data_IF_474285072126
#
_entry.id   IF_474285072126
#
_cell.length_a   1.000
_cell.length_b   1.000
_cell.length_c   1.000
_cell.angle_alpha   90.00
_cell.angle_beta   90.00
_cell.angle_gamma   90.00
#
_symmetry.space_group_name_H-M   'P 1'
#
loop_
_entity.id
_entity.type
_entity.pdbx_description
1 polymer ?
#
# COMPACT_ATOMS: atom_id res chain seq x y z
N UNK A 1 -9.90 4.32 0.61
CA UNK A 1 -9.06 4.02 -0.11
C UNK A 1 -7.74 3.10 0.75
N UNK A 2 -7.34 2.36 -0.33
CA UNK A 2 -5.73 1.49 0.20
C UNK A 2 -4.26 1.51 -1.14
N UNK A 3 -3.56 1.31 -0.94
CA UNK A 3 -2.25 1.55 -1.57
C UNK A 3 -1.90 0.23 -1.55
N UNK A 4 -1.03 -0.16 -2.69
CA UNK A 4 -0.24 -1.46 -3.20
C UNK A 4 0.58 -1.25 -3.09
N UNK A 5 2.18 -1.49 -2.78
CA UNK A 5 3.14 -1.26 -3.19
C UNK A 5 3.86 -2.72 -3.45
N UNK A 6 4.28 -2.76 -5.27
CA UNK A 6 4.73 -4.26 -5.71
C UNK A 6 5.92 -4.25 -6.72
N UNK A 7 6.56 -4.90 -7.12
CA UNK A 7 7.45 -5.27 -7.57
C UNK A 7 8.17 -6.30 -6.79
N UNK A 8 9.16 -7.08 -6.77
CA UNK A 8 10.34 -8.30 -6.03
C UNK A 8 11.58 -7.31 -5.72
N UNK A 9 12.21 -7.68 -4.79
CA UNK A 9 13.65 -7.47 -4.91
C UNK A 9 14.10 -5.62 -4.12
N UNK A 10 15.02 -5.50 -4.00
CA UNK A 10 15.95 -4.31 -3.43
C UNK A 10 15.43 -2.79 -4.18
N UNK A 11 14.08 -2.27 -3.96
CA UNK A 11 13.31 -1.52 -4.45
C UNK A 11 13.01 -0.30 -3.51
N UNK A 12 13.42 -0.33 -2.43
CA UNK A 12 13.29 0.34 -1.57
C UNK A 12 12.19 0.70 -0.71
N UNK A 13 11.14 -0.39 -1.21
CA UNK A 13 9.62 -0.23 -0.33
C UNK A 13 9.98 -0.34 1.23
N UNK A 14 10.66 -1.02 1.81
CA UNK A 14 11.08 -1.63 3.11
C UNK A 14 11.01 -0.21 3.33
N UNK A 15 12.69 0.47 3.16
CA UNK A 15 13.15 2.09 3.32
C UNK A 15 12.13 2.95 3.60
N UNK A 16 11.30 2.87 2.39
CA UNK A 16 10.07 4.26 2.54
C UNK A 16 8.71 3.64 3.77
N UNK A 17 8.70 2.70 3.96
CA UNK A 17 7.62 1.74 5.33
C UNK A 17 8.58 2.46 6.21
N UNK A 18 9.90 1.88 6.54
CA UNK A 18 10.78 2.53 7.65
C UNK A 18 10.66 4.26 7.67
N UNK A 19 10.77 4.81 6.92
CA UNK A 19 10.55 6.60 7.14
C UNK A 19 9.24 6.97 7.16
N UNK A 20 8.51 6.24 6.72
CA UNK A 20 6.95 6.77 7.36
C UNK A 20 6.66 6.27 8.62
N UNK A 21 7.33 4.97 9.21
CA UNK A 21 6.83 4.72 10.48
C UNK A 21 7.80 5.44 11.54
N UNK A 22 9.26 6.18 10.70
CA UNK A 22 9.53 6.94 11.96
C UNK A 22 8.81 8.87 12.10
N UNK A 23 8.41 8.90 10.86
CA UNK A 23 7.50 10.33 10.06
C UNK A 23 6.37 10.45 11.12
N UNK A 24 5.95 9.06 11.04
CA UNK A 24 4.32 9.42 11.51
C UNK A 24 4.51 9.14 13.02
N UNK A 25 4.95 8.32 13.48
CA UNK A 25 5.06 7.83 15.14
C UNK A 25 3.79 7.23 15.35
N UNK A 26 3.12 7.60 16.44
CA UNK A 26 1.77 7.17 16.52
C UNK A 26 0.74 6.83 15.95
N UNK A 27 1.16 8.03 15.19
CA UNK A 27 -0.25 7.41 13.70
C UNK A 27 0.18 6.15 12.56
N UNK A 28 1.39 5.40 13.01
CA UNK A 28 1.53 4.58 12.02
C UNK A 28 1.51 3.04 12.82
N UNK A 29 1.06 2.11 12.28
CA UNK A 29 0.73 0.78 13.31
C UNK A 29 0.76 -0.46 11.58
N UNK A 30 1.56 -1.70 11.98
CA UNK A 30 1.72 -2.64 11.21
C UNK A 30 1.32 -3.48 11.71
N UNK A 31 -0.41 -3.61 11.45
CA UNK A 31 -1.11 -5.38 11.81
C UNK A 31 -0.69 -6.27 10.86
N UNK A 32 -0.42 -7.88 11.68
CA UNK A 32 -0.44 -8.66 11.21
C UNK A 32 -0.98 -9.15 9.78
N UNK A 33 -0.39 -9.55 8.94
CA UNK A 33 -0.75 -9.62 7.55
C UNK A 33 -2.21 -11.41 7.49
N UNK A 34 -1.96 -11.73 8.36
CA UNK A 34 -3.02 -12.60 8.96
C UNK A 34 -4.62 -11.64 9.53
N UNK A 35 -4.64 -10.67 9.97
CA UNK A 35 -5.48 -9.97 9.69
C UNK A 35 -6.82 -9.75 8.10
N UNK A 36 -5.81 -9.83 7.13
CA UNK A 36 -6.12 -9.56 6.16
C UNK A 36 -6.56 -10.82 5.14
N UNK A 37 -5.76 -11.93 5.51
CA UNK A 37 -5.94 -13.19 4.64
C UNK A 37 -6.43 -14.08 5.58
N UNK A 38 -7.39 -14.69 4.81
CA UNK A 38 -8.01 -15.79 5.31
C UNK A 38 -7.71 -17.01 6.04
N UNK A 39 -6.29 -17.19 6.08
CA UNK A 39 -5.53 -18.20 5.93
C UNK A 39 -4.20 -17.21 6.79
N UNK A 40 -3.33 -18.08 7.72
CA UNK A 40 -2.30 -17.82 7.72
C UNK A 40 -1.29 -17.93 6.88
N UNK A 41 -0.53 -16.82 6.28
CA UNK A 41 0.14 -17.06 5.40
C UNK A 41 1.89 -18.10 5.23
N UNK A 42 0.98 -19.62 5.33
CA UNK A 42 1.99 -20.37 4.99
C UNK A 42 2.89 -20.30 3.45
N UNK A 43 3.80 -19.95 3.27
CA UNK A 43 5.05 -19.82 2.19
C UNK A 43 4.48 -19.11 1.00
N UNK A 44 5.57 -17.93 1.11
CA UNK A 44 5.74 -17.55 -0.42
C UNK A 44 5.33 -17.51 -1.31
N UNK A 45 4.88 -19.34 -2.27
CA UNK A 45 4.59 -19.54 -3.09
C UNK A 45 3.86 -19.36 -3.30
N UNK A 46 2.52 -19.40 -2.43
CA UNK A 46 0.93 -19.34 -2.81
C UNK A 46 -0.01 -17.93 -3.44
N UNK A 47 -0.68 -18.03 -4.49
CA UNK A 47 -0.97 -16.57 -4.44
C UNK A 47 -2.07 -16.22 -3.47
N UNK A 48 -1.37 -15.25 -2.61
CA UNK A 48 -1.82 -14.64 -1.04
C UNK A 48 -3.39 -14.04 -1.90
N UNK A 49 -4.25 -14.60 -1.09
CA UNK A 49 -5.68 -14.60 -1.15
C UNK A 49 -5.99 -13.12 -0.32
N UNK A 50 -6.49 -11.93 -1.12
CA UNK A 50 -7.22 -10.84 0.48
C UNK A 50 -8.48 -11.19 0.20
N UNK A 51 -9.18 -11.15 1.32
CA UNK A 51 -10.48 -11.11 1.50
C UNK A 51 -11.36 -9.76 0.98
N UNK A 52 -12.12 -9.91 0.35
CA UNK A 52 -12.57 -8.34 -0.52
C UNK A 52 -13.59 -7.88 0.57
N UNK A 53 -14.43 -8.55 0.99
CA UNK A 53 -15.64 -8.03 1.96
C UNK A 53 -14.67 -7.19 3.60
N UNK A 54 -13.47 -8.07 3.67
CA UNK A 54 -12.91 -7.19 5.20
C UNK A 54 -12.08 -5.52 4.04
N UNK A 55 -11.66 -6.11 3.06
CA UNK A 55 -10.98 -4.72 2.33
C UNK A 55 -11.77 -3.70 2.34
N UNK A 56 -13.02 -3.67 2.01
CA UNK A 56 -14.53 -2.95 1.67
C UNK A 56 -14.68 -2.30 3.49
N UNK A 57 -14.75 -3.30 4.15
CA UNK A 57 -14.80 -2.48 5.91
C UNK A 57 -13.75 -1.77 6.09
N UNK A 58 -12.27 -2.10 5.59
CA UNK A 58 -11.22 -1.45 6.15
C UNK A 58 -10.79 0.17 5.13
N UNK A 59 -11.27 -0.12 4.41
CA UNK A 59 -10.85 1.16 3.18
C UNK A 59 -12.52 1.73 2.60
N UNK A 60 -13.68 1.51 3.22
CA UNK A 60 -14.92 2.04 3.41
C UNK A 60 -14.64 3.42 4.24
N UNK A 61 -15.66 4.47 4.47
CA UNK A 61 -16.38 5.48 4.95
C UNK A 61 -16.91 5.04 6.27
N UNK A 62 -17.75 3.49 6.37
CA UNK A 62 -18.76 2.82 7.07
C UNK A 62 -17.94 2.46 8.56
N UNK A 63 -18.89 2.46 9.93
CA UNK A 63 -18.15 2.80 10.72
C UNK A 63 -18.01 1.25 11.15
N UNK A 64 -16.92 0.95 11.65
CA UNK A 64 -16.45 -0.69 12.08
C UNK A 64 -16.79 -0.36 14.06
N UNK A 65 -17.05 -1.43 14.29
CA UNK A 65 -17.06 -1.74 15.61
C UNK A 65 -16.11 -2.81 16.27
N UNK A 66 -14.82 -2.24 16.98
CA UNK A 66 -13.85 -2.81 18.02
C UNK A 66 -14.19 -2.97 18.81
N UNK A 67 -13.14 -3.58 19.73
CA UNK A 67 -13.07 -3.81 21.26
C UNK A 67 -11.45 -4.52 21.40
N UNK A 68 -11.37 -3.27 22.33
CA UNK A 68 -9.82 -3.26 22.53
C UNK A 68 -9.59 -4.43 23.40
N UNK A 69 -8.53 -5.00 23.68
CA UNK A 69 -8.56 -6.13 24.37
C UNK A 69 -8.85 -6.29 26.33
N UNK A 70 -9.49 -7.07 26.47
CA UNK A 70 -9.57 -7.14 27.62
C UNK A 70 -11.36 -6.09 27.60
N UNK A 71 -11.80 -5.25 27.29
CA UNK A 71 -12.75 -4.27 27.26
C UNK A 71 -14.06 -5.29 27.71
N UNK A 72 -15.02 -4.61 27.89
CA UNK A 72 -16.12 -5.53 28.05
C UNK A 72 -16.98 -4.75 26.46
N UNK A 73 -16.91 -3.61 26.96
CA UNK A 73 -17.87 -2.63 26.00
C UNK A 73 -17.07 -3.03 24.03
N UNK A 74 -17.77 -2.46 23.59
CA UNK A 74 -17.89 -2.37 21.68
C UNK A 74 -17.94 -1.23 21.81
N UNK A 75 -16.93 -0.43 21.00
CA UNK A 75 -16.30 0.98 20.20
C UNK A 75 -16.50 0.47 19.05
N UNK A 76 -18.01 1.94 18.29
CA UNK A 76 -18.20 2.21 16.95
C UNK A 76 -17.34 3.26 16.73
N UNK A 77 -16.95 3.41 15.21
CA UNK A 77 -16.07 4.90 15.20
C UNK A 77 -16.03 4.67 13.69
N UNK A 78 -15.58 5.61 12.72
CA UNK A 78 -15.47 5.35 11.40
C UNK A 78 -13.63 5.29 10.99
N UNK A 79 -13.16 4.33 10.64
CA UNK A 79 -11.78 4.49 9.98
C UNK A 79 -11.05 5.95 9.58
N UNK A 80 -10.13 6.37 10.19
CA UNK A 80 -9.43 7.21 9.75
C UNK A 80 -7.79 6.99 9.37
N UNK A 81 -7.62 5.81 8.98
CA UNK A 81 -6.50 5.15 8.28
C UNK A 81 -6.55 4.96 6.83
N UNK A 82 -4.86 5.05 6.51
CA UNK A 82 -5.34 4.51 4.87
C UNK A 82 -4.11 3.18 4.51
N UNK A 83 -4.84 1.91 4.94
CA UNK A 83 -4.51 0.96 4.66
C UNK A 83 -2.64 0.96 3.73
N UNK A 84 -2.05 0.40 3.21
CA UNK A 84 -0.57 0.06 2.63
C UNK A 84 -0.14 -1.65 2.50
N UNK A 85 -0.45 -2.00 1.79
CA UNK A 85 0.49 -3.56 1.71
C UNK A 85 2.14 -3.29 0.48
N UNK A 86 2.32 -3.95 1.34
CA UNK A 86 4.32 -4.14 0.45
C UNK A 86 3.89 -5.33 0.20
N UNK A 87 3.77 -5.05 -1.34
CA UNK A 87 3.52 -6.81 -2.04
C UNK A 87 4.66 -7.02 -2.94
N UNK A 88 5.01 -8.09 -2.84
CA UNK A 88 6.11 -8.73 -4.52
C UNK A 88 5.10 -9.05 -5.26
N UNK A 89 4.11 -9.55 -5.49
CA UNK A 89 2.93 -10.07 -6.65
C UNK A 89 1.82 -9.04 -5.58
N UNK A 90 0.97 -8.67 -6.81
CA UNK A 90 -0.25 -8.01 -6.20
C UNK A 90 -1.52 -9.96 -6.41
N UNK A 91 -1.90 -9.45 -4.84
CA UNK A 91 -2.91 -10.61 -4.43
C UNK A 91 -4.07 -10.56 -4.75
N UNK A 92 -4.71 -11.64 -5.16
CA UNK A 92 -6.16 -11.70 -5.79
C UNK A 92 -7.28 -11.92 -4.95
N UNK A 93 -8.12 -11.08 -5.48
CA UNK A 93 -9.10 -10.65 -4.59
C UNK A 93 -10.44 -12.25 -5.16
N UNK A 94 -10.87 -12.56 -4.07
CA UNK A 94 -11.82 -13.37 -3.84
C UNK A 94 -13.59 -12.72 -3.58
N UNK A 95 -14.14 -12.00 -4.85
CA UNK A 95 -15.89 -11.90 -4.43
C UNK A 95 -16.29 -12.09 -5.80
N UNK A 96 -17.53 -11.99 -5.73
CA UNK A 96 -18.81 -11.54 -6.86
C UNK A 96 -17.97 -10.99 -8.19
N UNK A 97 -18.35 -10.73 -9.53
CA UNK A 97 -17.80 -10.31 -10.76
C UNK A 97 -18.31 -7.95 -10.32
N UNK A 98 -19.16 -8.08 -9.76
CA UNK A 98 -19.60 -6.59 -9.45
C UNK A 98 -19.06 -6.26 -8.14
N UNK A 99 -18.55 -7.19 -7.11
CA UNK A 99 -18.07 -6.60 -5.95
C UNK A 99 -16.69 -6.43 -6.31
N UNK A 100 -16.01 -6.86 -7.06
CA UNK A 100 -14.69 -6.51 -7.54
C UNK A 100 -14.65 -5.59 -8.41
N UNK A 101 -15.35 -4.58 -9.17
CA UNK A 101 -14.71 -3.22 -9.55
C UNK A 101 -15.12 -2.49 -8.36
N UNK A 102 -15.94 -2.55 -7.30
CA UNK A 102 -16.03 -2.08 -6.22
C UNK A 102 -14.78 -1.88 -5.38
N UNK A 103 -14.42 -2.46 -5.46
CA UNK A 103 -12.82 -3.01 -4.60
C UNK A 103 -11.71 -2.44 -5.37
N UNK A 104 -11.38 -2.97 -6.69
CA UNK A 104 -10.57 -2.01 -7.29
C UNK A 104 -10.36 -0.39 -7.63
N UNK A 105 -11.61 -0.09 -7.90
CA UNK A 105 -11.61 1.44 -7.52
C UNK A 105 -10.98 1.77 -5.83
N UNK A 106 -11.32 1.59 -5.28
CA UNK A 106 -10.60 1.19 -3.89
C UNK A 106 -9.03 1.43 -3.68
N UNK A 107 -8.29 0.48 -4.62
CA UNK A 107 -7.04 0.30 -4.46
C UNK A 107 -6.11 1.26 -5.70
N UNK A 108 -4.62 1.31 -4.64
CA UNK A 108 -4.13 2.65 -5.65
C UNK A 108 -3.09 1.43 -5.68
N UNK A 109 -2.34 1.55 -7.31
CA UNK A 109 -1.21 0.10 -7.15
C UNK A 109 -0.26 1.16 -7.74
N UNK A 110 0.91 0.93 -7.01
CA UNK A 110 2.29 2.03 -7.11
C UNK A 110 3.15 0.87 -7.76
N UNK A 111 3.86 1.02 -8.39
CA UNK A 111 4.97 0.09 -8.56
C UNK A 111 5.99 0.51 -8.41
N UNK A 112 7.27 -0.29 -7.95
CA UNK A 112 8.77 0.32 -7.78
C UNK A 112 9.77 -0.39 -8.64
N UNK A 113 9.91 0.78 -9.98
CA UNK A 113 10.25 0.18 -10.65
C UNK A 113 12.11 -0.14 -10.24
N UNK A 114 12.60 0.91 -9.76
CA UNK A 114 14.02 0.58 -9.63
C UNK A 114 14.40 -0.84 -8.47
N UNK A 115 15.62 -1.09 -8.77
CA UNK A 115 16.29 -2.13 -8.47
C UNK A 115 17.48 -1.50 -7.72
N UNK A 116 18.03 -1.75 -6.39
CA UNK A 116 19.24 -1.07 -6.18
C UNK A 116 20.50 -2.31 -5.98
N UNK A 117 21.80 -2.39 -6.07
CA UNK A 117 22.14 -3.43 -6.24
C UNK A 117 23.77 -3.16 -6.24
N UNK A 118 24.53 -3.77 -5.78
CA UNK A 118 25.82 -3.89 -5.37
C UNK A 118 26.87 -3.60 -6.30
N UNK A 119 26.29 -4.41 -7.59
CA UNK A 119 26.90 -4.58 -8.95
C UNK A 119 26.88 -3.39 -10.01
N UNK A 120 27.30 -3.37 -11.05
CA UNK A 120 27.02 -3.00 -12.51
C UNK A 120 26.59 -4.00 -13.21
N UNK A 121 26.33 -3.71 -14.49
CA UNK A 121 26.14 -2.18 -14.79
C UNK A 121 24.79 -1.55 -14.97
N UNK A 122 24.91 -0.21 -14.14
CA UNK A 122 23.58 0.43 -13.78
C UNK A 122 23.42 1.49 -14.97
N UNK A 123 21.40 1.71 -14.88
CA UNK A 123 20.87 1.85 -15.76
C UNK A 123 19.94 2.64 -15.37
N UNK A 124 18.98 2.87 -15.89
CA UNK A 124 17.11 3.77 -15.13
C UNK A 124 17.21 3.00 -14.45
N UNK A 125 16.78 1.87 -14.33
CA UNK A 125 16.11 0.70 -13.09
C UNK A 125 16.83 0.02 -12.72
N UNK A 126 18.16 0.32 -12.39
CA UNK A 126 19.37 -0.55 -11.71
C UNK A 126 20.38 0.39 -11.31
N UNK A 127 20.64 0.97 -9.74
CA UNK A 127 20.52 1.69 -8.68
C UNK A 127 21.75 1.17 -8.31
N UNK A 128 22.83 1.69 -7.99
CA UNK A 128 23.76 1.35 -6.96
C UNK A 128 22.88 1.14 -5.69
N UNK A 129 23.48 0.28 -4.63
CA UNK A 129 22.98 0.05 -3.17
C UNK A 129 23.40 1.41 -2.34
N UNK A 130 22.85 2.01 -1.60
CA UNK A 130 23.31 2.53 -0.25
C UNK A 130 23.55 2.02 0.90
N UNK A 131 24.16 1.30 1.58
CA UNK A 131 24.24 0.90 3.03
C UNK A 131 24.50 1.32 3.89
N UNK A 132 24.66 2.73 4.31
CA UNK A 132 24.09 3.29 4.99
C UNK A 132 22.98 4.32 5.16
N UNK A 133 22.06 3.96 4.38
CA UNK A 133 20.57 4.61 4.23
C UNK A 133 19.72 3.89 5.47
N UNK A 134 19.99 2.91 5.92
CA UNK A 134 19.39 2.81 7.34
C UNK A 134 19.62 3.23 8.43
N UNK A 135 20.72 4.25 8.56
CA UNK A 135 20.94 5.24 9.52
C UNK A 135 20.36 7.00 8.76
N UNK A 136 20.48 6.67 7.64
CA UNK A 136 20.10 8.20 7.22
C UNK A 136 18.54 8.45 7.33
N UNK A 137 18.04 7.60 7.00
CA UNK A 137 16.47 7.34 7.37
C UNK A 137 16.08 7.63 8.63
N UNK A 138 16.50 7.41 9.68
CA UNK A 138 16.19 7.93 10.86
C UNK A 138 16.45 9.93 10.96
N UNK A 139 17.22 9.88 10.43
CA UNK A 139 17.70 11.28 10.42
C UNK A 139 16.60 12.17 9.46
N UNK A 140 16.02 11.31 8.22
CA UNK A 140 15.28 11.93 7.46
C UNK A 140 13.36 12.36 7.65
N UNK A 141 13.82 11.93 8.48
CA UNK A 141 11.82 11.43 9.17
C UNK A 141 11.39 12.83 9.40
N UNK A 142 11.89 13.64 9.79
CA UNK A 142 11.23 15.38 9.88
C UNK A 142 11.34 16.06 8.59
N UNK A 143 12.50 15.44 7.55
CA UNK A 143 12.34 16.37 6.42
C UNK A 143 11.32 15.82 5.63
N UNK A 144 11.45 14.20 6.00
CA UNK A 144 9.59 13.65 5.06
C UNK A 144 8.14 14.78 5.94
N UNK A 145 8.29 14.83 6.97
CA UNK A 145 7.24 15.25 7.58
C UNK A 145 6.83 16.78 6.71
N UNK A 146 8.56 17.23 6.58
CA UNK A 146 8.05 18.91 6.05
C UNK A 146 7.82 18.88 4.92
N UNK A 147 8.19 17.77 3.72
CA UNK A 147 7.94 17.95 2.57
C UNK A 147 6.66 17.44 2.51
N UNK A 148 5.88 16.60 3.30
CA UNK A 148 3.89 16.09 3.31
C UNK A 148 3.25 17.53 3.61
N UNK A 149 4.03 18.19 4.45
CA UNK A 149 3.67 19.74 4.83
C UNK A 149 2.80 20.63 3.74
N UNK A 150 3.90 20.90 3.31
CA UNK A 150 4.37 21.17 1.99
C UNK A 150 3.84 20.71 0.79
N UNK A 151 3.30 19.56 0.53
CA UNK A 151 2.68 18.79 -0.42
C UNK A 151 0.87 19.12 -0.27
N UNK A 152 0.74 19.07 1.33
CA UNK A 152 -0.83 18.90 1.56
C UNK A 152 -0.89 20.75 1.98
N UNK A 153 -0.29 21.62 2.49
CA UNK A 153 -0.36 23.16 1.71
C UNK A 153 -0.95 23.27 0.04
N UNK A 154 -0.07 22.42 -0.63
CA UNK A 154 -0.77 22.54 -1.92
C UNK A 154 -1.92 21.98 -2.50
N UNK A 155 -2.13 21.05 -1.93
CA UNK A 155 -3.41 20.39 -1.73
C UNK A 155 -4.84 21.26 -1.46
N UNK A 156 -4.59 21.65 -0.30
CA UNK A 156 -5.23 22.66 0.15
C UNK A 156 -5.54 23.74 -0.58
N UNK A 157 -4.85 24.72 -1.33
CA UNK A 157 -4.79 25.49 -2.02
C UNK A 157 -5.64 25.15 -3.56
N UNK A 158 -5.21 23.95 -3.66
CA UNK A 158 -5.58 23.51 -5.24
C UNK A 158 -7.20 22.82 -5.22
N UNK A 159 -7.74 22.83 -3.91
CA UNK A 159 -9.26 22.69 -3.77
C UNK A 159 -9.33 21.40 -3.14
N UNK A 160 -8.36 20.72 -3.00
CA UNK A 160 -8.51 19.50 -1.90
C UNK A 160 -8.06 18.18 -3.31
N UNK A 161 -7.48 18.74 -4.48
CA UNK A 161 -7.10 17.81 -5.61
C UNK A 161 -5.64 18.10 -5.81
N UNK A 162 -5.63 16.31 -6.06
CA UNK A 162 -3.70 15.66 -5.91
C UNK A 162 -3.85 15.24 -7.39
N UNK A 163 -3.25 15.58 -8.30
CA UNK A 163 -2.59 15.53 -9.61
C UNK A 163 -2.12 13.59 -9.41
N UNK A 164 -2.90 12.89 -10.01
CA UNK A 164 -2.00 11.31 -10.13
C UNK A 164 -0.54 11.68 -11.10
N UNK A 165 0.25 11.00 -10.50
CA UNK A 165 1.14 10.31 -11.98
C UNK A 165 1.08 9.59 -12.71
N UNK A 166 1.45 10.02 -14.27
CA UNK A 166 1.10 8.97 -15.07
C UNK A 166 0.99 7.37 -14.98
N UNK A 167 2.49 7.39 -14.67
CA UNK A 167 3.31 6.05 -14.26
C UNK A 167 1.95 5.27 -13.44
N UNK A 168 1.71 5.83 -12.21
CA UNK A 168 0.42 5.21 -11.52
C UNK A 168 -0.90 5.34 -12.09
N UNK A 169 -1.24 5.99 -12.99
CA UNK A 169 -2.47 5.48 -13.58
C UNK A 169 -2.52 4.63 -14.90
N UNK A 170 -1.04 4.63 -15.67
CA UNK A 170 -0.80 3.50 -16.24
C UNK A 170 -0.59 2.12 -15.87
N UNK A 171 0.02 1.94 -14.45
CA UNK A 171 0.32 0.57 -13.90
C UNK A 171 -1.06 -0.01 -13.36
N UNK A 172 -1.84 1.14 -12.96
CA UNK A 172 -3.53 0.95 -12.58
C UNK A 172 -4.39 0.35 -13.70
N UNK A 173 -4.25 0.75 -15.03
CA UNK A 173 -4.83 0.53 -15.81
C UNK A 173 -4.04 -0.94 -17.02
N UNK A 174 -3.14 -1.34 -16.88
CA UNK A 174 -2.74 -2.61 -17.04
C UNK A 174 -3.30 -3.46 -15.99
N UNK A 175 -3.01 -3.58 -14.54
CA UNK A 175 -3.32 -4.31 -13.58
C UNK A 175 -5.02 -4.86 -14.27
N UNK A 176 -5.99 -3.71 -14.25
CA UNK A 176 -7.18 -4.03 -14.53
C UNK A 176 -7.27 -4.84 -15.88
N UNK A 177 -6.54 -4.23 -16.79
CA UNK A 177 -6.77 -4.74 -18.20
C UNK A 177 -6.62 -6.34 -18.05
N UNK A 178 -5.61 -6.84 -17.64
CA UNK A 178 -5.15 -8.28 -17.51
C UNK A 178 -6.11 -9.12 -16.52
N UNK A 179 -6.79 -7.94 -15.75
CA UNK A 179 -7.84 -8.73 -14.97
C UNK A 179 -8.97 -8.91 -15.87
N UNK A 180 -9.41 -7.55 -16.56
CA UNK A 180 -10.72 -8.29 -17.47
C UNK A 180 -10.89 -9.15 -18.09
N UNK A 181 -9.26 -9.21 -19.38
CA UNK A 181 -9.28 -10.43 -20.35
C UNK A 181 -8.64 -11.86 -19.37
N UNK A 182 -8.60 -11.76 -17.79
CA UNK A 182 -8.79 -13.15 -17.54
C UNK A 182 -10.51 -13.80 -17.07
N UNK A 183 -11.60 -12.79 -16.91
CA UNK A 183 -12.81 -12.96 -16.69
C UNK A 183 -13.09 -13.14 -17.40
N UNK A 184 -13.06 -12.70 -19.39
CA UNK A 184 -13.65 -13.01 -20.64
C UNK A 184 -13.31 -14.14 -20.59
N UNK A 185 -12.30 -15.19 -20.38
CA UNK A 185 -11.81 -15.82 -21.25
C UNK A 185 -12.37 -17.50 -20.17
N UNK A 186 -12.88 -16.91 -19.13
CA UNK A 186 -13.61 -18.17 -18.41
C UNK A 186 -14.81 -18.20 -19.02
#
# INVERSE_FOLDING_TARGET
MAVIFTRTGSNGKGVLNKIMKEAFGDFHDEPRAALLTSKRPSDEKQNKKINGSFLKVITGEDTITVRTLNAREFQTYVPKFTPTFLCNVIPTIKEGSDDIKGIWRRLKIINFPVRFSATGPYDEYRKPIDDTLGTKVNAWAPELMLLLIEIFSEYCKNGSKLTVPEEVVGEQKMVMNSFLEFFNTM
#
